data_IF_775100017762
#
_entry.id   IF_775100017762
#
_cell.length_a   1.000
_cell.length_b   1.000
_cell.length_c   1.000
_cell.angle_alpha   90.00
_cell.angle_beta   90.00
_cell.angle_gamma   90.00
#
_symmetry.space_group_name_H-M   'P 1'
#
loop_
_entity.id
_entity.type
_entity.pdbx_description
1 polymer ?
#
# COMPACT_ATOMS: atom_id res chain seq x y z
N UNK A 1 -55.73 -77.98 -25.81
CA UNK A 1 -54.58 -78.05 -26.01
C UNK A 1 -54.82 -76.80 -26.85
N UNK A 2 -54.03 -75.23 -25.75
CA UNK A 2 -54.69 -74.07 -25.61
C UNK A 2 -53.67 -73.59 -26.73
N UNK A 3 -54.84 -72.15 -26.82
CA UNK A 3 -54.69 -71.23 -28.21
C UNK A 3 -53.21 -70.29 -28.25
N UNK A 4 -52.24 -69.93 -28.82
CA UNK A 4 -50.98 -69.47 -28.90
C UNK A 4 -51.14 -68.01 -28.79
N UNK A 5 -52.38 -67.24 -28.97
CA UNK A 5 -52.75 -66.20 -29.05
C UNK A 5 -52.89 -65.06 -27.45
N UNK A 6 -52.69 -65.79 -26.44
CA UNK A 6 -53.41 -65.66 -24.80
C UNK A 6 -51.45 -64.89 -24.63
N UNK A 7 -50.57 -65.82 -24.90
CA UNK A 7 -49.09 -65.21 -24.35
C UNK A 7 -48.61 -63.90 -24.47
N UNK A 8 -49.15 -63.96 -26.07
CA UNK A 8 -47.97 -62.34 -26.42
C UNK A 8 -48.78 -61.09 -26.32
N UNK A 9 -50.03 -61.26 -25.55
CA UNK A 9 -50.59 -59.82 -24.79
C UNK A 9 -49.79 -59.96 -23.69
N UNK A 10 -49.73 -60.81 -22.97
CA UNK A 10 -49.48 -61.04 -21.46
C UNK A 10 -48.34 -60.69 -21.31
N UNK A 11 -47.23 -60.75 -22.55
CA UNK A 11 -45.43 -60.29 -21.87
C UNK A 11 -45.45 -58.71 -22.39
N UNK A 12 -46.55 -58.11 -23.16
CA UNK A 12 -46.10 -56.52 -23.64
C UNK A 12 -46.90 -55.90 -22.50
N UNK A 13 -47.45 -56.32 -21.51
CA UNK A 13 -48.08 -55.55 -20.53
C UNK A 13 -47.14 -55.67 -19.68
N UNK A 14 -46.70 -56.73 -19.17
CA UNK A 14 -45.73 -56.75 -18.04
C UNK A 14 -44.01 -55.84 -18.83
N UNK A 15 -43.82 -55.67 -19.69
CA UNK A 15 -42.52 -54.68 -20.07
C UNK A 15 -43.09 -53.57 -20.26
N UNK A 16 -44.34 -53.15 -20.34
CA UNK A 16 -44.34 -51.51 -20.64
C UNK A 16 -44.93 -51.29 -18.82
N UNK A 17 -45.16 -52.07 -17.83
CA UNK A 17 -45.46 -51.52 -16.49
C UNK A 17 -44.02 -51.23 -16.13
N UNK A 18 -43.34 -52.10 -16.42
CA UNK A 18 -41.79 -52.01 -15.60
C UNK A 18 -41.35 -50.73 -15.76
N UNK A 19 -41.14 -50.20 -17.29
CA UNK A 19 -40.65 -48.91 -17.65
C UNK A 19 -41.36 -47.71 -17.49
N UNK A 20 -42.66 -48.22 -17.05
CA UNK A 20 -43.19 -46.82 -16.18
C UNK A 20 -43.25 -46.88 -14.50
N UNK A 21 -43.07 -48.09 -13.90
CA UNK A 21 -42.55 -48.07 -12.57
C UNK A 21 -41.10 -47.24 -12.14
N UNK A 22 -40.29 -47.56 -13.27
CA UNK A 22 -38.89 -46.95 -13.40
C UNK A 22 -38.70 -45.53 -13.50
N UNK A 23 -39.80 -44.79 -14.38
CA UNK A 23 -39.58 -44.21 -14.85
C UNK A 23 -40.30 -43.08 -14.03
N UNK A 24 -41.49 -43.17 -13.41
CA UNK A 24 -42.59 -42.59 -11.95
C UNK A 24 -41.57 -42.95 -10.87
N UNK A 25 -40.79 -43.86 -10.70
CA UNK A 25 -39.80 -44.28 -9.61
C UNK A 25 -38.35 -43.13 -9.90
N UNK A 26 -37.69 -42.78 -11.08
CA UNK A 26 -37.16 -41.80 -11.12
C UNK A 26 -37.89 -40.55 -11.33
N UNK A 27 -38.32 -40.05 -11.57
CA UNK A 27 -39.20 -38.93 -11.25
C UNK A 27 -39.68 -38.56 -9.93
N UNK A 28 -39.84 -39.55 -9.38
CA UNK A 28 -40.57 -39.36 -7.79
C UNK A 28 -39.17 -39.61 -6.78
N UNK A 29 -38.06 -40.00 -6.98
CA UNK A 29 -36.71 -40.07 -6.40
C UNK A 29 -35.99 -38.47 -6.88
N UNK A 30 -36.14 -37.76 -8.31
CA UNK A 30 -35.29 -36.56 -8.76
C UNK A 30 -36.53 -35.56 -8.15
N UNK A 31 -37.97 -35.53 -8.02
CA UNK A 31 -38.76 -34.88 -7.57
C UNK A 31 -38.34 -34.94 -5.34
N UNK A 32 -38.15 -35.94 -4.91
CA UNK A 32 -37.63 -36.05 -3.44
C UNK A 32 -36.52 -35.25 -3.22
N UNK A 33 -35.44 -35.43 -4.05
CA UNK A 33 -34.59 -34.46 -4.14
C UNK A 33 -34.15 -33.26 -4.64
N UNK A 34 -35.71 -32.79 -5.54
CA UNK A 34 -35.08 -31.63 -6.01
C UNK A 34 -36.23 -30.39 -4.61
N UNK A 35 -37.08 -31.37 -4.08
CA UNK A 35 -37.81 -30.81 -2.62
C UNK A 35 -36.94 -30.72 -1.49
N UNK A 36 -36.15 -31.42 -1.44
CA UNK A 36 -35.04 -31.63 -0.42
C UNK A 36 -34.22 -30.34 -0.58
N UNK A 37 -33.42 -30.03 -1.67
CA UNK A 37 -32.46 -29.16 -2.57
C UNK A 37 -33.81 -27.29 -2.11
N UNK A 38 -35.32 -27.58 -2.06
CA UNK A 38 -36.15 -26.20 -2.21
C UNK A 38 -36.17 -26.31 -0.57
N UNK A 39 -35.96 -27.20 0.32
CA UNK A 39 -36.40 -26.97 1.57
C UNK A 39 -34.78 -26.60 2.31
N UNK A 40 -33.83 -27.11 1.61
CA UNK A 40 -32.58 -26.93 2.41
C UNK A 40 -32.21 -25.68 1.99
N UNK A 41 -32.67 -24.65 0.74
CA UNK A 41 -32.27 -22.89 -0.02
C UNK A 41 -33.43 -22.35 1.51
N UNK A 42 -34.32 -22.75 1.49
CA UNK A 42 -35.62 -22.11 2.66
C UNK A 42 -35.00 -22.36 4.34
N UNK A 43 -33.93 -23.45 4.63
CA UNK A 43 -33.73 -23.41 5.94
C UNK A 43 -32.29 -22.43 5.78
N UNK A 44 -31.38 -22.34 4.37
CA UNK A 44 -30.00 -21.63 4.29
C UNK A 44 -30.44 -20.07 4.67
N UNK A 45 -31.49 -19.56 4.51
CA UNK A 45 -31.81 -18.23 4.63
C UNK A 45 -30.86 -17.48 5.71
N UNK A 46 -31.47 -18.33 6.96
CA UNK A 46 -30.85 -17.81 8.20
C UNK A 46 -29.68 -17.71 8.60
N UNK A 47 -28.56 -19.13 8.07
CA UNK A 47 -27.52 -19.51 8.13
C UNK A 47 -27.16 -17.80 7.28
N UNK A 48 -27.15 -17.80 5.92
CA UNK A 48 -26.56 -16.88 5.09
C UNK A 48 -26.85 -15.57 5.26
N UNK A 49 -27.90 -15.41 5.83
CA UNK A 49 -27.87 -14.34 6.82
C UNK A 49 -27.16 -13.72 7.66
N UNK A 50 -26.47 -14.41 8.78
CA UNK A 50 -25.84 -14.66 9.60
C UNK A 50 -24.10 -14.51 8.79
N UNK A 51 -24.34 -15.42 7.96
CA UNK A 51 -22.78 -15.28 6.76
C UNK A 51 -22.46 -14.17 6.50
N UNK A 52 -23.42 -13.25 5.63
CA UNK A 52 -23.32 -12.03 5.03
C UNK A 52 -23.08 -10.97 5.85
N UNK A 53 -23.18 -11.04 7.18
CA UNK A 53 -23.02 -9.60 8.47
C UNK A 53 -22.26 -10.66 8.85
N UNK A 54 -21.11 -11.37 9.13
CA UNK A 54 -20.16 -11.81 9.49
C UNK A 54 -19.23 -11.07 8.55
N UNK A 55 -19.20 -11.38 7.06
CA UNK A 55 -18.44 -11.06 6.10
C UNK A 55 -18.56 -9.65 5.94
N UNK A 56 -19.57 -8.65 5.87
CA UNK A 56 -19.84 -7.53 6.08
C UNK A 56 -18.77 -6.72 7.15
N UNK A 57 -18.81 -7.45 8.34
CA UNK A 57 -18.10 -6.99 9.28
C UNK A 57 -16.65 -7.23 9.21
N UNK A 58 -16.11 -8.11 8.09
CA UNK A 58 -14.31 -8.66 8.31
C UNK A 58 -14.13 -7.53 6.84
N UNK A 59 -15.12 -7.50 6.20
CA UNK A 59 -14.77 -6.36 5.01
C UNK A 59 -14.90 -5.14 5.50
N UNK A 60 -15.39 -4.69 6.21
CA UNK A 60 -16.12 -3.54 7.39
C UNK A 60 -14.34 -3.41 7.79
N UNK A 61 -13.83 -4.13 9.21
CA UNK A 61 -12.65 -4.02 9.05
C UNK A 61 -11.45 -4.26 8.58
N UNK A 62 -11.25 -4.52 7.40
CA UNK A 62 -9.99 -4.05 5.96
C UNK A 62 -9.73 -2.80 5.77
N UNK A 63 -10.91 -1.55 6.56
CA UNK A 63 -10.45 -0.26 6.39
C UNK A 63 -10.42 0.25 7.62
N UNK A 64 -9.81 1.31 8.10
CA UNK A 64 -9.87 2.77 9.08
C UNK A 64 -11.12 3.07 9.44
N UNK A 65 -12.24 3.24 8.81
CA UNK A 65 -13.08 3.70 8.77
C UNK A 65 -14.59 3.24 8.13
N UNK A 66 -15.66 3.59 8.43
CA UNK A 66 -16.74 3.13 7.98
C UNK A 66 -17.37 3.65 6.36
N UNK A 67 -16.34 5.37 5.84
CA UNK A 67 -16.51 5.42 4.44
C UNK A 67 -15.31 4.89 4.13
N UNK A 68 -14.94 3.51 4.22
CA UNK A 68 -14.05 2.76 3.42
C UNK A 68 -12.89 3.65 2.35
N UNK A 69 -12.25 4.51 2.76
CA UNK A 69 -11.52 5.58 1.68
C UNK A 69 -10.04 4.48 2.07
N UNK A 70 -9.74 4.65 3.31
CA UNK A 70 -8.33 4.07 3.44
C UNK A 70 -7.97 2.39 4.16
N UNK A 71 -7.24 1.45 3.56
CA UNK A 71 -6.88 0.27 4.39
C UNK A 71 -6.41 0.72 5.84
N UNK A 72 -6.79 -0.74 6.45
CA UNK A 72 -5.89 -0.81 7.69
C UNK A 72 -4.86 -0.75 8.05
N UNK A 73 -3.82 -0.51 8.80
CA UNK A 73 -2.72 -0.85 8.80
C UNK A 73 -2.10 -2.07 8.87
N UNK A 74 -1.24 -2.81 8.39
CA UNK A 74 -1.38 -4.31 8.48
C UNK A 74 -1.92 -5.28 7.82
N UNK A 75 -2.73 -4.88 6.70
CA UNK A 75 -3.11 -5.70 6.26
C UNK A 75 -2.79 -7.11 5.46
N UNK A 76 -3.13 -8.18 5.87
CA UNK A 76 -2.41 -9.33 4.88
C UNK A 76 -3.23 -9.87 3.68
N UNK A 77 -2.22 -10.57 2.15
CA UNK A 77 -3.19 -11.59 1.62
C UNK A 77 -3.89 -12.28 2.05
N UNK A 78 -3.39 -12.80 3.09
CA UNK A 78 -4.28 -14.24 3.62
C UNK A 78 -5.75 -13.42 4.64
N UNK A 79 -5.36 -12.20 4.88
CA UNK A 79 -6.69 -11.67 5.24
C UNK A 79 -8.07 -11.37 4.37
N UNK A 80 -7.62 -10.90 3.23
CA UNK A 80 -8.18 -10.97 2.03
C UNK A 80 -8.59 -11.90 1.55
N UNK A 81 -7.50 -12.96 1.46
CA UNK A 81 -8.55 -14.01 0.78
C UNK A 81 -9.25 -14.96 1.34
N UNK A 82 -8.88 -14.75 2.71
CA UNK A 82 -10.02 -15.15 3.47
C UNK A 82 -11.37 -14.81 3.52
N UNK A 83 -11.17 -13.30 3.79
CA UNK A 83 -12.87 -13.10 3.67
C UNK A 83 -13.10 -12.68 2.32
N UNK A 84 -12.34 -13.01 1.26
CA UNK A 84 -12.95 -13.32 -0.34
C UNK A 84 -13.81 -14.93 -0.33
N UNK A 85 -13.07 -15.41 0.35
CA UNK A 85 -13.52 -16.93 0.36
C UNK A 85 -14.69 -17.50 1.02
N UNK A 86 -15.30 -16.72 2.18
CA UNK A 86 -16.78 -17.09 3.16
C UNK A 86 -17.32 -15.87 2.03
N UNK A 87 -17.25 -14.67 1.77
CA UNK A 87 -17.88 -14.26 0.80
C UNK A 87 -18.54 -15.03 -0.74
N UNK A 88 -17.74 -15.82 -1.44
CA UNK A 88 -17.81 -16.72 -2.23
C UNK A 88 -18.45 -17.90 -1.49
N UNK A 89 -18.39 -18.26 -0.55
CA UNK A 89 -19.14 -19.33 -0.38
C UNK A 89 -20.52 -19.23 0.09
N UNK A 90 -21.28 -17.82 0.17
CA UNK A 90 -22.39 -17.71 0.49
C UNK A 90 -23.28 -17.71 -0.76
N UNK A 91 -24.27 -18.82 -1.04
CA UNK A 91 -25.04 -18.94 -2.01
C UNK A 91 -26.15 -18.13 -2.01
N UNK A 92 -26.39 -17.91 -2.97
CA UNK A 92 -27.83 -16.81 -3.01
C UNK A 92 -28.70 -16.94 -4.52
N UNK A 93 -28.05 -17.47 -5.36
CA UNK A 93 -28.82 -17.92 -6.66
C UNK A 93 -29.82 -19.34 -6.13
N UNK A 94 -30.55 -19.09 -7.28
CA UNK A 94 -31.50 -20.70 -7.47
C UNK A 94 -30.11 -22.10 -8.37
N UNK A 95 -29.17 -21.30 -8.53
CA UNK A 95 -28.14 -22.36 -9.15
C UNK A 95 -27.42 -22.86 -8.47
N UNK A 96 -26.91 -21.49 -7.26
CA UNK A 96 -26.10 -22.43 -5.92
C UNK A 96 -27.08 -23.50 -5.63
N UNK A 97 -28.31 -23.64 -5.72
CA UNK A 97 -28.73 -24.52 -4.93
C UNK A 97 -29.46 -25.64 -5.96
N UNK A 98 -29.29 -25.46 -7.07
CA UNK A 98 -29.65 -26.46 -7.78
C UNK A 98 -30.85 -26.71 -7.42
N UNK A 99 -32.31 -25.14 -8.12
CA UNK A 99 -33.62 -25.07 -7.77
C UNK A 99 -33.76 -24.45 -8.48
N UNK A 100 -35.33 -24.06 -9.28
CA UNK A 100 -35.65 -23.49 -10.47
C UNK A 100 -35.87 -22.37 -9.29
N UNK A 101 -35.94 -20.85 -9.98
CA UNK A 101 -35.85 -19.32 -9.61
C UNK A 101 -37.27 -19.14 -8.73
N UNK A 102 -37.84 -19.83 -9.34
CA UNK A 102 -39.47 -19.41 -8.88
C UNK A 102 -39.79 -20.33 -7.16
N UNK A 103 -38.80 -21.24 -6.97
CA UNK A 103 -38.72 -21.84 -5.52
C UNK A 103 -37.85 -21.25 -4.76
N UNK A 104 -36.86 -19.84 -5.24
CA UNK A 104 -36.18 -19.37 -4.88
C UNK A 104 -36.87 -19.05 -3.52
N UNK A 105 -36.13 -19.23 -1.92
CA UNK A 105 -36.71 -18.21 -1.01
C UNK A 105 -36.67 -16.95 -1.29
N UNK A 106 -37.91 -16.33 -0.95
CA UNK A 106 -37.67 -14.53 -1.45
C UNK A 106 -37.10 -13.63 -0.39
N UNK A 107 -36.29 -14.37 0.64
CA UNK A 107 -35.35 -13.54 1.28
C UNK A 107 -34.06 -13.61 0.84
N UNK A 108 -33.66 -14.58 -0.07
CA UNK A 108 -32.28 -14.66 -0.72
C UNK A 108 -31.95 -13.80 -1.70
N UNK A 109 -33.50 -12.86 -2.47
CA UNK A 109 -33.28 -11.74 -3.04
C UNK A 109 -32.41 -10.40 -2.06
N UNK A 110 -32.98 -10.38 -1.17
CA UNK A 110 -31.79 -9.21 0.09
C UNK A 110 -30.35 -10.15 0.02
N UNK A 111 -30.28 -11.35 0.44
CA UNK A 111 -28.90 -11.73 0.65
C UNK A 111 -28.27 -11.09 -0.91
N UNK A 112 -28.64 -11.68 -1.54
CA UNK A 112 -27.85 -11.38 -3.28
C UNK A 112 -27.20 -10.04 -3.53
N UNK A 113 -28.33 -8.82 -2.84
CA UNK A 113 -28.19 -7.79 -3.36
C UNK A 113 -27.04 -7.26 -2.38
N UNK A 114 -27.07 -7.71 -0.75
CA UNK A 114 -25.70 -7.41 -0.12
C UNK A 114 -24.41 -7.69 -0.62
N UNK A 115 -24.78 -9.28 -0.97
CA UNK A 115 -23.75 -10.38 -1.47
C UNK A 115 -22.81 -9.12 -2.86
N UNK A 116 -23.89 -8.91 -3.53
CA UNK A 116 -22.96 -7.96 -5.13
C UNK A 116 -22.38 -6.71 -4.51
N UNK A 117 -22.99 -5.62 -3.10
CA UNK A 117 -22.51 -4.92 -2.65
C UNK A 117 -20.62 -5.54 -2.11
N UNK A 118 -21.13 -6.36 -0.96
CA UNK A 118 -19.45 -6.91 -0.54
C UNK A 118 -18.57 -7.23 -1.60
N UNK A 119 -19.03 -7.65 -2.69
CA UNK A 119 -18.28 -8.55 -3.92
C UNK A 119 -17.61 -6.87 -4.31
N UNK A 120 -18.14 -5.66 -4.90
CA UNK A 120 -17.60 -4.62 -4.99
C UNK A 120 -16.65 -3.72 -3.92
N UNK A 121 -16.97 -4.19 -2.89
CA UNK A 121 -16.21 -3.87 -1.27
C UNK A 121 -15.07 -4.41 -1.53
N UNK A 122 -14.95 -5.62 -1.54
CA UNK A 122 -14.03 -6.63 -1.51
C UNK A 122 -12.80 -6.34 -2.99
N UNK A 123 -13.71 -6.33 -3.87
CA UNK A 123 -12.58 -5.62 -5.37
C UNK A 123 -11.99 -4.63 -4.99
N UNK A 124 -12.83 -3.62 -4.39
CA UNK A 124 -12.04 -2.29 -4.12
C UNK A 124 -10.82 -2.49 -3.19
N UNK A 125 -10.98 -3.45 -2.09
CA UNK A 125 -9.77 -3.73 -0.71
C UNK A 125 -8.47 -4.08 -1.54
N UNK A 126 -9.00 -5.14 -2.07
CA UNK A 126 -8.06 -5.96 -3.12
C UNK A 126 -7.44 -5.48 -4.13
N UNK A 127 -7.56 -3.89 -4.89
CA UNK A 127 -7.46 -3.44 -5.77
C UNK A 127 -6.45 -2.19 -4.89
N UNK A 128 -6.75 -2.27 -3.61
CA UNK A 128 -6.22 -0.87 -2.77
C UNK A 128 -4.83 -1.57 -2.61
N UNK A 129 -5.06 -2.75 -2.03
CA UNK A 129 -4.09 -4.02 -1.81
C UNK A 129 -2.90 -3.72 -2.64
N UNK A 130 -3.57 -4.04 -3.52
CA UNK A 130 -2.24 -4.78 -4.82
C UNK A 130 -1.60 -3.06 -5.01
N UNK A 131 -2.30 -2.16 -5.50
CA UNK A 131 -1.57 -1.12 -5.60
C UNK A 131 -0.61 -0.30 -4.77
N UNK A 132 -1.19 -0.25 -2.89
CA UNK A 132 0.02 -0.58 -2.03
C UNK A 132 1.41 -0.94 -2.24
N UNK A 133 1.22 -2.33 -2.40
CA UNK A 133 1.72 -3.63 -2.82
C UNK A 133 2.99 -2.92 -3.77
N UNK A 134 2.52 -2.79 -4.59
CA UNK A 134 3.21 -2.40 -6.04
C UNK A 134 4.12 -0.56 -5.86
N UNK A 135 3.57 0.05 -4.69
CA UNK A 135 4.10 1.09 -4.71
C UNK A 135 5.34 0.70 -3.88
N UNK A 136 4.98 0.18 -2.84
CA UNK A 136 6.14 -0.33 -1.94
C UNK A 136 7.28 -1.22 -2.06
N UNK A 137 7.19 -1.53 -3.94
CA UNK A 137 8.14 -1.97 -4.58
C UNK A 137 8.91 -0.83 -4.98
N UNK A 138 8.85 0.20 -4.92
CA UNK A 138 9.61 1.59 -5.58
C UNK A 138 10.61 1.88 -4.57
N UNK A 139 10.09 1.90 -3.62
CA UNK A 139 11.33 2.02 -2.67
C UNK A 139 12.12 1.16 -1.73
N UNK A 140 13.01 1.15 -0.93
CA UNK A 140 13.71 0.55 -0.22
C UNK A 140 13.20 0.03 0.98
N UNK A 141 12.43 0.85 1.54
CA UNK A 141 11.35 0.22 2.93
C UNK A 141 10.04 0.55 1.78
N UNK A 142 8.91 -0.25 2.35
CA UNK A 142 7.58 -0.04 2.41
C UNK A 142 7.07 1.39 3.00
N UNK A 143 6.24 1.79 2.22
CA UNK A 143 5.34 3.26 2.84
C UNK A 143 4.72 2.86 4.23
N UNK A 144 5.41 3.97 5.16
CA UNK A 144 5.31 3.82 6.38
C UNK A 144 3.59 4.27 6.93
N UNK A 145 2.93 4.55 6.46
CA UNK A 145 1.86 5.55 6.77
C UNK A 145 0.79 5.57 5.05
N UNK A 146 -0.21 4.74 5.03
CA UNK A 146 -1.27 4.93 4.32
C UNK A 146 -2.29 5.53 4.46
N UNK A 147 -2.31 6.39 5.30
CA UNK A 147 -3.75 7.85 5.17
C UNK A 147 -3.49 8.84 5.57
N UNK A 148 -1.57 9.23 5.41
CA UNK A 148 -1.15 10.08 5.04
C UNK A 148 0.63 9.98 4.63
N UNK A 149 0.85 11.36 3.58
CA UNK A 149 1.59 11.56 2.73
C UNK A 149 2.75 11.70 3.82
N UNK A 150 3.96 10.87 3.49
CA UNK A 150 4.92 11.69 4.11
C UNK A 150 6.35 11.13 3.13
N UNK A 151 6.62 11.89 3.06
CA UNK A 151 7.82 12.59 2.57
C UNK A 151 9.46 12.14 2.91
N UNK A 152 8.99 10.85 3.06
CA UNK A 152 10.54 9.77 4.18
C UNK A 152 10.82 8.51 3.02
N UNK A 153 10.31 8.45 2.36
CA UNK A 153 10.84 7.16 1.08
C UNK A 153 11.80 7.39 0.66
N UNK A 154 12.31 6.45 0.27
CA UNK A 154 13.68 6.42 -0.77
C UNK A 154 13.51 5.32 -2.15
N UNK A 155 13.98 5.73 -3.10
CA UNK A 155 13.66 4.93 -4.30
C UNK A 155 14.74 3.95 -3.87
N UNK A 156 14.58 2.66 -5.06
CA UNK A 156 15.49 1.92 -4.98
C UNK A 156 16.48 2.27 -6.20
N UNK A 157 17.56 2.01 -6.11
CA UNK A 157 19.01 2.23 -7.32
C UNK A 157 17.87 1.88 -8.47
N UNK A 158 17.59 0.49 -9.09
CA UNK A 158 17.37 0.25 -10.16
C UNK A 158 16.09 0.49 -10.70
N UNK A 159 15.17 2.00 -9.96
CA UNK A 159 13.94 2.29 -10.34
C UNK A 159 13.92 2.88 -11.71
N UNK A 160 12.99 2.16 -12.74
CA UNK A 160 12.75 3.37 -13.85
C UNK A 160 11.18 3.73 -13.87
N UNK A 161 11.23 5.02 -14.78
CA UNK A 161 10.25 5.93 -14.56
C UNK A 161 9.10 4.79 -15.65
N UNK A 162 9.28 3.66 -16.18
CA UNK A 162 7.86 2.65 -16.27
C UNK A 162 7.48 1.88 -15.37
N UNK A 163 8.35 1.92 -14.21
CA UNK A 163 7.45 0.81 -13.06
C UNK A 163 6.45 1.98 -12.30
N UNK A 164 6.89 3.42 -12.49
CA UNK A 164 5.94 4.65 -11.57
C UNK A 164 4.99 4.74 -12.71
N UNK A 165 5.09 5.04 -13.76
CA UNK A 165 3.75 4.56 -14.88
C UNK A 165 3.06 3.62 -14.76
N UNK A 166 3.78 2.82 -14.90
CA UNK A 166 2.54 1.09 -14.31
C UNK A 166 1.69 2.04 -13.71
N UNK A 167 2.20 2.20 -12.33
CA UNK A 167 1.39 1.99 -11.09
C UNK A 167 -0.05 3.39 -11.51
N UNK A 168 0.74 4.32 -12.12
CA UNK A 168 -0.22 5.60 -12.32
C UNK A 168 -0.97 4.91 -13.46
N UNK A 169 -1.31 4.37 -14.21
CA UNK A 169 -1.98 3.73 -15.13
C UNK A 169 -2.74 3.13 -14.52
N UNK A 170 -2.69 1.95 -13.67
CA UNK A 170 -3.72 1.19 -12.78
C UNK A 170 -4.70 1.98 -11.78
N UNK A 171 -3.92 2.96 -11.51
CA UNK A 171 -4.88 4.05 -10.44
C UNK A 171 -5.55 4.84 -11.40
N UNK A 172 -5.26 5.32 -12.68
CA UNK A 172 -6.35 6.07 -13.54
C UNK A 172 -7.83 5.18 -13.54
N UNK A 173 -7.61 4.02 -13.77
CA UNK A 173 -8.91 3.42 -13.41
C UNK A 173 -10.06 2.98 -12.23
N UNK A 174 -8.96 3.66 -11.18
CA UNK A 174 -9.91 3.86 -9.75
C UNK A 174 -10.72 5.31 -9.88
N UNK A 175 -11.88 5.11 -9.29
CA UNK A 175 -12.80 6.67 -8.80
C UNK A 175 -11.72 7.47 -7.92
N UNK A 176 -11.66 8.59 -8.28
CA UNK A 176 -10.98 9.96 -7.51
C UNK A 176 -10.87 9.89 -6.25
N UNK A 177 -10.65 9.76 -5.57
CA UNK A 177 -10.84 9.98 -3.45
C UNK A 177 -9.32 9.96 -3.04
N UNK A 178 -9.88 10.67 -1.95
CA UNK A 178 -8.59 11.09 -1.00
C UNK A 178 -7.44 9.74 -1.01
N UNK A 179 -7.73 8.44 -0.93
CA UNK A 179 -6.25 7.24 -1.40
C UNK A 179 -6.04 7.29 -2.62
N UNK A 180 -6.84 7.56 -3.50
CA UNK A 180 -6.35 8.09 -4.83
C UNK A 180 -4.89 9.19 -4.99
N UNK A 181 -5.22 9.91 -4.34
CA UNK A 181 -4.64 11.08 -4.07
C UNK A 181 -3.46 11.50 -3.16
N UNK A 182 -3.56 10.36 -2.56
CA UNK A 182 -2.71 9.87 -1.71
C UNK A 182 -1.56 8.68 -2.26
N UNK A 183 -1.77 8.20 -2.89
CA UNK A 183 -0.94 7.35 -4.19
C UNK A 183 -0.47 8.11 -5.30
N UNK A 184 -0.89 8.96 -5.71
CA UNK A 184 -0.34 10.22 -6.07
C UNK A 184 1.01 10.80 -6.01
N UNK A 185 0.55 11.10 -4.23
CA UNK A 185 1.71 11.73 -3.71
C UNK A 185 2.79 10.86 -3.57
N UNK A 186 2.78 9.85 -3.43
CA UNK A 186 4.06 8.64 -3.13
C UNK A 186 4.44 8.29 -4.60
N UNK A 187 3.64 8.60 -5.40
CA UNK A 187 4.03 8.51 -6.62
C UNK A 187 5.07 9.88 -7.27
N UNK A 188 4.79 10.90 -6.71
CA UNK A 188 5.83 11.97 -7.37
C UNK A 188 6.66 11.89 -6.40
N UNK A 189 7.15 11.82 -5.39
CA UNK A 189 7.95 11.73 -4.83
C UNK A 189 9.14 10.62 -5.45
N UNK A 190 8.47 9.49 -5.98
CA UNK A 190 9.02 8.68 -6.59
C UNK A 190 9.86 9.91 -8.22
N UNK A 191 9.13 10.08 -8.91
CA UNK A 191 9.31 11.02 -9.98
C UNK A 191 10.02 11.74 -9.35
N UNK A 192 9.98 12.86 -8.37
CA UNK A 192 10.85 14.14 -8.32
C UNK A 192 12.55 13.18 -7.89
N UNK A 193 12.18 12.30 -7.12
CA UNK A 193 14.05 11.11 -6.78
C UNK A 193 14.38 10.78 -8.22
N UNK A 194 13.33 10.59 -9.08
CA UNK A 194 13.81 9.61 -10.44
C UNK A 194 14.80 10.64 -11.31
N UNK A 195 13.95 12.21 -11.79
CA UNK A 195 14.01 13.16 -12.33
C UNK A 195 15.50 13.30 -11.68
N UNK A 196 15.69 13.58 -10.49
CA UNK A 196 16.99 14.36 -9.74
C UNK A 196 17.93 13.22 -10.26
N UNK A 197 17.84 12.02 -10.36
CA UNK A 197 18.74 11.13 -10.75
C UNK A 197 19.62 11.16 -12.22
N UNK A 198 18.50 11.00 -13.37
CA UNK A 198 18.46 11.62 -14.52
C UNK A 198 19.20 12.58 -14.73
N UNK A 199 18.70 14.18 -13.98
CA UNK A 199 19.34 15.11 -14.39
C UNK A 199 21.06 14.85 -13.87
N UNK A 200 21.24 14.02 -12.85
CA UNK A 200 22.59 13.79 -12.14
C UNK A 200 23.26 13.09 -13.35
N UNK A 201 22.66 12.03 -13.69
CA UNK A 201 23.37 11.33 -14.75
C UNK A 201 23.58 11.71 -15.73
N UNK A 202 22.41 12.72 -16.57
CA UNK A 202 23.31 13.48 -17.57
C UNK A 202 24.22 14.93 -17.11
N UNK A 203 24.49 15.48 -16.45
CA UNK A 203 25.15 16.23 -15.93
C UNK A 203 26.81 15.08 -15.67
N UNK A 204 26.75 14.49 -15.10
CA UNK A 204 28.11 13.66 -15.31
C UNK A 204 28.36 12.94 -16.56
N UNK A 205 27.66 12.50 -17.71
CA UNK A 205 28.01 12.14 -18.89
C UNK A 205 28.23 12.96 -19.78
N UNK A 206 27.57 14.63 -19.25
CA UNK A 206 28.16 15.57 -20.24
C UNK A 206 29.83 16.20 -20.03
N UNK A 207 30.26 16.29 -18.36
CA UNK A 207 31.40 16.49 -17.99
C UNK A 207 32.29 15.68 -17.85
N UNK A 208 32.19 14.05 -18.02
CA UNK A 208 33.13 13.01 -17.66
C UNK A 208 32.94 11.92 -19.11
N UNK A 209 33.87 11.49 -19.85
CA UNK A 209 33.61 10.70 -21.04
C UNK A 209 34.92 9.78 -21.01
N UNK A 210 34.84 8.62 -21.39
CA UNK A 210 36.11 7.90 -21.18
C UNK A 210 36.91 7.72 -19.91
N UNK A 211 36.11 8.17 -18.37
CA UNK A 211 37.00 8.68 -17.57
C UNK A 211 37.91 9.56 -18.15
N UNK A 212 37.46 10.94 -18.61
CA UNK A 212 38.27 11.35 -18.85
C UNK A 212 37.46 13.17 -18.55
N UNK A 213 38.08 14.34 -18.41
CA UNK A 213 37.20 15.43 -18.36
C UNK A 213 36.63 15.91 -20.03
N UNK A 214 35.14 16.54 -19.86
CA UNK A 214 35.74 17.22 -20.86
C UNK A 214 35.40 18.38 -21.13
N UNK A 215 35.40 19.57 -22.38
CA UNK A 215 35.42 20.50 -22.23
C UNK A 215 34.04 21.52 -21.40
N UNK A 216 33.22 20.61 -21.11
CA UNK A 216 31.93 21.26 -20.39
C UNK A 216 31.68 21.09 -18.70
N UNK A 217 33.26 20.43 -18.67
CA UNK A 217 33.37 20.60 -16.97
C UNK A 217 33.99 21.58 -16.30
N UNK A 218 33.31 22.05 -15.77
CA UNK A 218 33.39 23.43 -15.40
C UNK A 218 33.32 23.50 -13.95
N UNK A 219 34.00 24.11 -13.23
CA UNK A 219 33.99 24.81 -11.80
C UNK A 219 32.63 24.79 -10.80
N UNK A 220 31.60 25.91 -11.57
CA UNK A 220 30.38 25.63 -11.62
C UNK A 220 29.59 25.04 -11.62
N UNK A 221 29.73 23.69 -12.81
CA UNK A 221 28.66 22.58 -13.15
C UNK A 221 28.99 21.81 -11.95
N UNK A 222 30.45 21.80 -11.42
CA UNK A 222 31.25 20.94 -10.65
C UNK A 222 30.13 20.78 -9.25
N UNK A 223 30.29 22.21 -8.69
CA UNK A 223 29.58 23.13 -7.66
C UNK A 223 28.32 22.38 -7.71
N UNK A 224 27.43 22.67 -8.78
CA UNK A 224 26.07 22.06 -8.77
C UNK A 224 25.47 20.76 -9.09
N UNK A 225 26.58 19.92 -9.38
CA UNK A 225 26.45 18.66 -9.52
C UNK A 225 26.44 17.92 -8.50
N UNK A 226 27.24 18.38 -7.19
CA UNK A 226 27.64 17.99 -6.15
C UNK A 226 26.22 18.44 -4.95
N UNK A 227 25.92 19.36 -5.32
CA UNK A 227 24.79 19.95 -4.48
C UNK A 227 23.64 19.00 -4.93
N UNK A 228 23.76 18.76 -5.94
CA UNK A 228 22.29 17.89 -6.24
C UNK A 228 22.10 16.52 -6.16
N UNK A 229 23.78 15.69 -5.94
CA UNK A 229 24.21 14.88 -5.54
C UNK A 229 23.97 14.94 -3.70
N UNK A 230 24.26 15.62 -3.24
CA UNK A 230 24.06 15.69 -1.63
C UNK A 230 22.48 15.72 -1.33
N UNK A 231 21.75 16.27 -2.37
CA UNK A 231 20.20 15.39 -1.94
C UNK A 231 19.54 14.42 -2.42
N UNK A 232 20.35 13.52 -2.86
CA UNK A 232 20.02 11.89 -3.03
C UNK A 232 20.09 11.39 -2.13
N UNK A 233 18.96 10.82 -1.82
CA UNK A 233 18.59 10.08 -0.59
C UNK A 233 18.57 8.43 -0.49
N UNK A 234 18.76 7.43 -1.59
CA UNK A 234 19.44 6.48 -2.04
C UNK A 234 21.04 6.70 -1.27
N UNK A 235 21.33 5.77 -0.51
CA UNK A 235 22.98 5.42 -0.24
C UNK A 235 23.80 5.43 -0.75
N UNK A 236 23.31 4.16 -2.16
CA UNK A 236 23.89 3.50 -2.98
C UNK A 236 24.48 4.12 -4.45
N UNK A 237 22.97 5.61 -4.85
CA UNK A 237 23.36 6.05 -5.86
C UNK A 237 24.18 7.30 -5.49
N UNK A 238 23.89 7.99 -4.22
CA UNK A 238 24.95 9.19 -3.96
C UNK A 238 25.93 8.62 -3.76
N UNK A 239 26.85 7.53 -2.95
CA UNK A 239 28.10 6.63 -3.09
C UNK A 239 28.70 6.88 -4.80
N UNK A 240 27.54 6.10 -5.44
CA UNK A 240 28.14 5.98 -6.73
C UNK A 240 28.44 7.51 -7.55
N UNK A 241 27.65 8.45 -7.60
CA UNK A 241 28.23 9.64 -7.84
C UNK A 241 28.74 10.33 -7.33
N UNK A 242 28.59 10.47 -6.02
CA UNK A 242 30.17 10.69 -5.83
C UNK A 242 31.42 10.37 -6.39
N UNK A 243 31.79 8.82 -6.04
CA UNK A 243 32.96 8.55 -6.44
C UNK A 243 33.32 9.02 -8.18
N UNK A 244 31.72 9.13 -9.34
CA UNK A 244 32.39 9.68 -10.58
C UNK A 244 32.53 11.51 -9.98
N UNK A 245 31.83 12.12 -9.40
CA UNK A 245 32.55 13.59 -9.12
C UNK A 245 33.77 14.13 -8.31
N UNK A 246 34.60 12.88 -7.90
CA UNK A 246 35.30 13.03 -7.39
C UNK A 246 36.02 13.00 -8.39
N UNK A 247 36.48 12.34 -9.30
CA UNK A 247 37.11 11.71 -10.69
C UNK A 247 37.23 12.86 -11.35
N UNK A 248 36.22 13.91 -11.19
CA UNK A 248 35.71 15.47 -12.32
C UNK A 248 36.46 16.49 -11.40
N UNK A 249 36.20 16.40 -10.00
CA UNK A 249 37.30 16.93 -8.84
C UNK A 249 38.90 17.11 -9.17
N UNK A 250 39.57 15.94 -9.30
CA UNK A 250 41.04 15.44 -9.54
C UNK A 250 41.47 16.60 -10.67
N UNK A 251 40.68 15.65 -11.96
CA UNK A 251 41.50 15.99 -13.17
C UNK A 251 40.77 17.29 -13.29
N UNK A 252 40.30 18.19 -12.85
CA UNK A 252 39.81 20.24 -12.73
C UNK A 252 41.27 20.64 -11.96
N UNK A 253 41.77 19.48 -10.99
CA UNK A 253 43.23 20.35 -10.12
C UNK A 253 42.03 20.75 -9.15
N UNK A 254 40.99 20.24 -8.63
CA UNK A 254 39.89 20.71 -7.34
C UNK A 254 40.88 19.71 -6.16
N UNK A 255 41.47 18.93 -6.62
CA UNK A 255 41.72 17.90 -5.68
C UNK A 255 42.22 18.15 -4.31
N UNK A 256 41.90 18.37 -2.79
CA UNK A 256 41.98 18.00 -1.70
C UNK A 256 42.79 19.61 -1.39
N UNK A 257 42.90 20.94 -1.84
CA UNK A 257 43.04 21.60 0.09
C UNK A 257 42.66 21.24 0.98
N UNK A 258 43.60 19.82 1.71
CA UNK A 258 42.85 19.55 3.29
C UNK A 258 42.23 20.52 4.26
N UNK A 259 41.03 20.75 4.44
CA UNK A 259 40.87 21.26 5.69
C UNK A 259 42.08 20.44 6.69
N UNK A 260 43.40 21.34 6.46
CA UNK A 260 44.19 21.82 7.42
C UNK A 260 43.65 22.84 8.41
N UNK A 261 43.40 22.43 9.87
CA UNK A 261 43.19 23.19 10.80
C UNK A 261 44.82 23.26 11.14
N UNK A 262 45.25 24.42 10.15
CA UNK A 262 46.57 25.17 10.58
C UNK A 262 45.92 26.91 10.66
N UNK A 263 46.03 26.91 12.03
CA UNK A 263 45.32 28.36 12.60
C UNK A 263 46.90 29.10 12.50
N UNK A 264 47.23 29.56 11.76
CA UNK A 264 48.30 30.61 11.22
C UNK A 264 48.00 31.70 12.02
N UNK A 265 47.58 31.98 13.34
CA UNK A 265 48.11 33.34 13.88
C UNK A 265 49.07 34.55 13.53
N UNK A 266 48.36 34.92 12.26
CA UNK A 266 49.15 36.12 12.10
C UNK A 266 48.65 37.61 12.50
N UNK A 267 49.68 37.95 13.50
CA UNK A 267 49.11 39.19 14.51
C UNK A 267 49.61 39.92 13.43
N UNK A 268 49.44 40.85 12.84
CA UNK A 268 49.41 42.12 12.17
C UNK A 268 49.16 43.07 13.03
N UNK A 269 50.01 43.52 14.35
CA UNK A 269 50.17 45.10 14.96
C UNK A 269 50.11 46.09 14.20
N UNK A 270 48.82 46.93 14.82
CA UNK A 270 49.08 48.52 14.51
C UNK A 270 48.80 49.04 16.18
N UNK A 271 49.86 49.93 16.34
CA UNK A 271 49.71 50.24 17.45
C UNK A 271 49.07 51.70 16.91
N UNK A 272 48.88 52.58 18.02
CA UNK A 272 49.15 53.98 19.13
C UNK A 272 48.05 54.51 19.62
N UNK A 273 48.14 54.18 21.12
CA UNK A 273 48.47 55.19 21.92
C UNK A 273 47.94 56.34 22.47
N UNK A 274 47.18 56.32 23.56
CA UNK A 274 47.28 57.00 24.30
C UNK A 274 46.56 56.84 26.02
N UNK A 275 47.53 56.85 26.78
CA UNK A 275 47.32 57.19 28.30
C UNK A 275 46.05 57.12 29.45
N UNK A 276 46.38 56.66 30.12
CA UNK A 276 46.26 56.88 32.00
C UNK A 276 45.07 56.88 32.62
N UNK A 277 44.73 56.40 33.31
CA UNK A 277 44.85 56.55 34.71
C UNK A 277 44.17 55.62 35.91
N UNK A 278 44.73 54.96 36.68
CA UNK A 278 44.08 54.78 38.27
C UNK A 278 42.36 54.26 38.26
N UNK A 279 42.67 53.75 39.26
CA UNK A 279 42.80 53.20 40.93
C UNK A 279 42.29 52.25 41.14
N UNK A 280 42.65 51.16 42.40
CA UNK A 280 42.30 50.41 43.25
C UNK A 280 40.84 50.93 43.79
N UNK A 281 40.00 49.28 44.40
CA UNK A 281 40.41 48.48 45.56
C UNK A 281 39.01 47.73 45.37
N UNK A 282 39.16 46.63 45.73
CA UNK A 282 39.77 45.43 46.34
C UNK A 282 37.95 44.92 47.39
N UNK A 283 38.12 44.12 48.14
CA UNK A 283 37.43 43.24 49.04
C UNK A 283 35.76 42.68 48.71
N UNK A 284 35.46 41.49 48.70
CA UNK A 284 35.39 40.62 49.74
C UNK A 284 34.52 40.40 50.88
N UNK A 285 33.91 39.17 51.11
CA UNK A 285 33.18 38.49 51.77
C UNK A 285 31.86 38.51 51.69
N UNK A 286 31.17 37.51 51.14
CA UNK A 286 31.07 36.37 52.31
C UNK A 286 29.57 36.64 52.86
N UNK A 287 28.59 35.61 52.00
CA UNK A 287 27.64 34.11 52.81
C UNK A 287 27.26 34.70 54.54
N UNK A 288 26.08 34.35 54.79
CA UNK A 288 24.93 32.90 54.31
C UNK A 288 23.09 33.35 54.90
N UNK A 289 22.38 32.54 54.36
CA UNK A 289 21.37 31.83 55.15
C UNK A 289 20.89 32.93 56.23
N UNK A 290 19.08 32.61 56.02
CA UNK A 290 18.10 31.63 56.64
C UNK A 290 16.95 32.05 56.35
N UNK A 291 16.32 30.74 55.77
CA UNK A 291 14.73 30.36 55.24
C UNK A 291 14.11 31.36 56.15
N UNK A 292 12.42 31.25 55.71
CA UNK A 292 11.52 30.77 56.29
C UNK A 292 10.08 31.39 55.68
N UNK A 293 8.97 30.20 55.04
CA UNK A 293 8.15 30.54 55.32
C UNK A 293 6.64 30.90 54.51
N UNK A 294 6.22 29.96 53.39
CA UNK A 294 5.22 29.24 53.75
C UNK A 294 4.10 30.37 52.35
N UNK A 295 3.40 29.65 52.03
CA UNK A 295 2.44 28.29 51.80
C UNK A 295 0.68 28.49 50.87
N UNK A 296 0.41 27.99 50.56
CA UNK A 296 -1.27 28.02 49.87
C UNK A 296 -1.27 28.38 48.31
N UNK A 297 -1.07 27.73 47.69
CA UNK A 297 -2.10 26.41 47.28
C UNK A 297 -3.76 27.12 46.88
N UNK A 298 -4.33 26.67 45.07
CA UNK A 298 -5.49 26.66 45.07
C UNK A 298 -5.68 25.99 43.50
N UNK A 299 -6.16 24.71 43.65
CA UNK A 299 -6.79 23.65 42.63
C UNK A 299 -8.06 24.29 42.31
N UNK A 300 -8.70 24.08 40.68
CA UNK A 300 -9.74 24.31 40.93
C UNK A 300 -10.48 24.07 39.17
N UNK A 301 -10.71 23.04 38.53
CA UNK A 301 -11.65 22.83 37.39
C UNK A 301 -11.36 22.94 36.07
#
# INVERSE_FOLDING_TARGET
>A
MGNPLIKTIAVAAVGIGAVAICFVGYRENNNKQYQQKVSYAETAVKKDEASINEVNSAITALYTSKEKVFLKRGITEAELTQTGAKLDGIKVSADDFGIEENDLPKNMKKIAKEKEVLNKQMADAEAKFAIQNNVDTLFEKPVSNWQKAQNNVVIKTKLKDTDVGTIRERVSFIDESDWTKLVKEYLSYADAQLKRVAEINKSLESMLKDDKITNKATYEKYLSLVNSISQVRNKNLKEEFTEKADKISEQLGLGTTGYNDNATSDAASYSDEATQANDASNYQSEASDTEAGDSYSETGY
#
